data_IF_242715033570
#
_entry.id   IF_242715033570
#
_cell.length_a   1.000
_cell.length_b   1.000
_cell.length_c   1.000
_cell.angle_alpha   90.00
_cell.angle_beta   90.00
_cell.angle_gamma   90.00
#
_symmetry.space_group_name_H-M   'P 1'
#
loop_
_entity.id
_entity.type
_entity.pdbx_description
1 polymer ?
#
# COMPACT_ATOMS: atom_id res chain seq x y z
N UNK A 1 -18.67 -4.69 27.15
CA UNK A 1 -17.32 -4.88 27.42
C UNK A 1 -15.74 -6.25 27.72
N UNK A 2 -15.13 -6.36 26.75
CA UNK A 2 -14.11 -7.12 26.79
C UNK A 2 -13.43 -7.65 28.04
N UNK A 3 -13.60 -6.80 28.83
CA UNK A 3 -12.80 -7.12 29.97
C UNK A 3 -13.68 -6.30 31.63
N UNK A 4 -14.16 -7.41 31.92
CA UNK A 4 -14.60 -7.38 33.18
C UNK A 4 -13.56 -7.28 34.14
N UNK A 5 -13.33 -6.62 34.48
CA UNK A 5 -12.76 -5.78 35.98
C UNK A 5 -13.54 -5.81 37.01
N UNK A 6 -13.58 -6.97 37.75
CA UNK A 6 -13.81 -7.00 39.63
C UNK A 6 -14.20 -5.71 39.95
N UNK A 7 -15.06 -4.80 40.41
CA UNK A 7 -15.80 -3.33 41.03
C UNK A 7 -15.70 -2.07 40.01
N UNK A 8 -15.53 -2.58 38.13
CA UNK A 8 -15.52 -1.56 37.49
C UNK A 8 -16.93 -1.23 36.73
N UNK A 9 -17.95 -0.95 37.45
CA UNK A 9 -19.27 -0.98 36.59
C UNK A 9 -19.41 0.18 35.39
N UNK A 10 -18.59 1.14 35.01
CA UNK A 10 -18.85 2.05 34.15
C UNK A 10 -17.26 2.19 33.79
N UNK A 11 -17.28 2.34 32.58
CA UNK A 11 -15.83 2.69 31.76
C UNK A 11 -15.31 4.34 32.27
N UNK A 12 -14.15 4.59 33.20
CA UNK A 12 -13.66 5.81 33.56
C UNK A 12 -13.32 6.77 32.48
N UNK A 13 -13.51 6.18 31.09
CA UNK A 13 -12.66 7.17 29.92
C UNK A 13 -14.17 7.42 29.52
N UNK A 14 -15.28 7.06 30.07
CA UNK A 14 -16.19 7.45 29.27
C UNK A 14 -16.54 8.80 29.44
N UNK A 15 -16.14 9.76 30.16
CA UNK A 15 -16.61 11.01 30.41
C UNK A 15 -15.13 11.86 29.85
N UNK A 16 -14.29 11.28 29.32
CA UNK A 16 -13.04 11.84 28.77
C UNK A 16 -13.69 12.94 27.44
N UNK A 17 -13.67 13.90 27.52
CA UNK A 17 -13.70 14.69 26.42
C UNK A 17 -12.59 14.40 24.65
N UNK A 18 -13.44 13.92 23.77
CA UNK A 18 -12.00 13.87 22.82
C UNK A 18 -11.80 14.79 22.15
N UNK A 19 -10.27 15.10 21.86
CA UNK A 19 -10.27 15.95 21.24
C UNK A 19 -10.73 15.53 19.64
N UNK A 20 -11.02 17.10 18.75
CA UNK A 20 -11.56 16.70 17.69
C UNK A 20 -10.16 17.09 17.15
N UNK A 21 -10.21 15.73 16.18
CA UNK A 21 -9.19 15.67 15.66
C UNK A 21 -8.99 15.66 14.22
N UNK A 22 -8.94 16.80 13.51
CA UNK A 22 -9.01 16.93 12.18
C UNK A 22 -7.80 16.60 11.45
N UNK A 23 -7.39 15.58 11.58
CA UNK A 23 -6.52 15.28 10.46
C UNK A 23 -6.43 15.10 9.39
N UNK A 24 -7.54 15.00 8.61
CA UNK A 24 -7.74 15.20 7.09
C UNK A 24 -6.65 15.72 6.23
N UNK A 25 -5.64 14.83 6.05
CA UNK A 25 -4.57 15.24 5.13
C UNK A 25 -4.54 14.62 3.89
N UNK A 26 -5.33 15.34 2.78
CA UNK A 26 -5.63 14.79 1.67
C UNK A 26 -4.26 15.54 0.54
N UNK A 27 -3.25 14.34 0.90
CA UNK A 27 -2.28 14.75 0.19
C UNK A 27 -1.77 13.60 -1.19
N UNK A 28 -1.68 13.83 -2.08
CA UNK A 28 -1.74 12.62 -3.66
C UNK A 28 -0.61 13.82 -4.25
N UNK A 29 0.23 12.47 -4.68
CA UNK A 29 1.36 13.12 -5.86
C UNK A 29 0.82 13.68 -7.25
N UNK A 30 1.78 15.16 -7.52
CA UNK A 30 1.27 15.36 -9.08
C UNK A 30 2.55 14.10 -9.71
N UNK A 31 2.13 14.30 -11.45
CA UNK A 31 2.38 13.69 -12.08
C UNK A 31 4.75 13.73 -12.15
N UNK A 32 4.73 15.07 -12.14
CA UNK A 32 5.97 15.77 -11.83
C UNK A 32 6.96 15.06 -10.51
N UNK A 33 6.22 15.08 -9.71
CA UNK A 33 6.42 14.59 -7.75
C UNK A 33 6.58 12.71 -7.93
N UNK A 34 5.88 12.29 -8.82
CA UNK A 34 5.60 11.28 -9.00
C UNK A 34 7.02 10.16 -10.04
N UNK A 35 7.19 11.79 -11.17
CA UNK A 35 8.72 10.99 -11.52
C UNK A 35 9.89 11.17 -10.58
N UNK A 36 9.69 12.53 -10.26
CA UNK A 36 11.09 12.44 -9.23
C UNK A 36 11.08 11.77 -7.88
N UNK A 37 10.29 11.03 -7.21
CA UNK A 37 10.17 10.05 -6.38
C UNK A 37 10.50 8.84 -6.99
N UNK A 38 10.07 8.71 -8.12
CA UNK A 38 10.39 6.90 -9.05
C UNK A 38 11.99 6.99 -9.35
N UNK A 39 12.62 8.61 -9.79
CA UNK A 39 14.07 8.45 -9.76
C UNK A 39 14.72 8.27 -8.79
N UNK A 40 14.33 8.40 -7.37
CA UNK A 40 15.03 8.57 -6.13
C UNK A 40 15.18 6.78 -6.08
N UNK A 41 13.76 6.39 -6.19
CA UNK A 41 13.10 4.86 -5.52
C UNK A 41 14.21 4.14 -6.28
N UNK A 42 14.20 4.16 -7.30
CA UNK A 42 15.08 3.44 -8.49
C UNK A 42 16.39 3.42 -7.92
N UNK A 43 16.89 4.84 -7.45
CA UNK A 43 18.61 4.65 -6.63
C UNK A 43 18.68 4.09 -5.54
N UNK A 44 17.81 3.46 -4.98
CA UNK A 44 17.28 2.79 -3.44
C UNK A 44 18.49 1.72 -3.55
N UNK A 45 19.36 1.78 -1.95
CA UNK A 45 19.94 0.63 -1.30
C UNK A 45 18.91 -1.20 -1.64
N UNK A 46 18.25 -0.59 -1.14
CA UNK A 46 16.77 -1.50 -1.21
C UNK A 46 16.20 -1.60 -2.61
N UNK A 47 16.61 -2.83 -3.16
CA UNK A 47 16.56 -3.02 -4.83
C UNK A 47 15.50 -3.26 -5.07
N UNK A 48 14.43 -4.05 -4.01
CA UNK A 48 13.12 -4.23 -3.87
C UNK A 48 11.96 -2.84 -3.97
N UNK A 49 12.50 -1.96 -3.34
CA UNK A 49 11.77 -0.48 -2.88
C UNK A 49 10.57 0.08 -4.07
N UNK A 50 11.49 0.06 -5.39
CA UNK A 50 11.66 0.28 -6.64
C UNK A 50 9.72 -0.18 -7.03
N UNK A 51 9.86 -1.54 -7.31
CA UNK A 51 8.97 -2.64 -7.36
C UNK A 51 7.87 -2.58 -6.10
N UNK A 52 7.88 -2.13 -4.95
CA UNK A 52 6.48 -2.16 -4.05
C UNK A 52 6.34 -0.80 -4.68
N UNK A 53 6.91 0.56 -4.46
CA UNK A 53 6.81 1.46 -4.57
C UNK A 53 5.61 1.66 -5.96
N UNK A 54 5.76 0.92 -6.73
CA UNK A 54 5.65 1.45 -8.48
C UNK A 54 3.86 0.25 -8.53
N UNK A 55 3.87 -0.88 -7.51
CA UNK A 55 2.94 -1.88 -7.21
C UNK A 55 1.61 -1.09 -6.35
N UNK A 56 2.34 -0.33 -5.21
CA UNK A 56 1.04 0.21 -4.77
C UNK A 56 0.48 1.40 -5.58
N UNK A 57 1.58 2.56 -6.21
CA UNK A 57 0.99 3.63 -7.13
C UNK A 57 0.45 2.44 -8.20
N UNK A 58 0.29 1.62 -8.77
CA UNK A 58 -0.73 0.58 -9.64
C UNK A 58 -1.74 0.54 -9.29
N UNK A 59 -1.64 -0.15 -8.04
CA UNK A 59 -3.00 -0.70 -7.41
C UNK A 59 -3.81 -0.27 -6.56
N UNK A 60 -3.49 1.03 -5.91
CA UNK A 60 -3.29 1.55 -4.06
C UNK A 60 -3.65 0.74 -3.38
N UNK A 61 -3.06 -0.28 -3.18
CA UNK A 61 -3.22 -1.71 -2.04
C UNK A 61 -2.69 -0.98 -0.92
N UNK A 62 -2.58 -1.53 0.38
CA UNK A 62 -2.34 -1.17 1.53
C UNK A 62 -1.14 -1.53 1.29
N UNK A 63 -0.36 -1.51 2.75
CA UNK A 63 1.13 -1.42 2.56
C UNK A 63 1.45 -2.70 2.71
N UNK A 64 0.29 -3.14 3.92
CA UNK A 64 0.55 -4.56 4.06
C UNK A 64 0.26 -5.90 3.25
N UNK A 65 -0.92 -5.31 2.49
CA UNK A 65 -1.15 -6.14 1.46
C UNK A 65 -0.65 -6.63 0.21
N UNK A 66 0.52 -5.68 -0.26
CA UNK A 66 1.44 -5.14 -1.08
C UNK A 66 2.52 -6.27 -0.58
N UNK A 67 3.28 -6.04 1.04
CA UNK A 67 4.49 -6.22 1.53
C UNK A 67 3.97 -8.18 1.41
N UNK A 68 2.90 -8.83 1.58
CA UNK A 68 2.60 -10.10 1.90
C UNK A 68 1.88 -10.34 1.01
N UNK A 69 1.88 -10.03 -0.19
CA UNK A 69 1.62 -10.29 -1.60
C UNK A 69 2.40 -11.71 -1.85
N UNK A 70 1.55 -12.60 -2.42
CA UNK A 70 2.23 -13.93 -3.15
C UNK A 70 1.72 -13.93 -4.29
N UNK A 71 2.53 -15.02 -5.25
CA UNK A 71 2.52 -15.61 -6.62
C UNK A 71 0.91 -15.80 -6.51
N UNK A 72 0.33 -17.10 -5.91
CA UNK A 72 -0.17 -17.78 -5.81
C UNK A 72 -1.33 -17.11 -5.61
N UNK A 73 -1.60 -16.01 -5.31
CA UNK A 73 -2.65 -14.65 -4.90
C UNK A 73 -3.36 -14.09 -6.43
N UNK A 74 -2.57 -14.11 -7.10
CA UNK A 74 -2.89 -13.73 -9.05
C UNK A 74 -2.98 -14.66 -10.01
N UNK A 75 -4.31 -14.66 -10.44
CA UNK A 75 -4.92 -15.72 -11.37
C UNK A 75 -4.37 -14.14 -12.85
N UNK A 76 -3.28 -14.91 -13.10
CA UNK A 76 -3.06 -14.13 -14.76
C UNK A 76 -4.06 -14.21 -15.64
N UNK A 77 -4.71 -15.65 -16.06
CA UNK A 77 -5.54 -15.98 -16.63
C UNK A 77 -6.99 -15.17 -16.67
N UNK A 78 -7.63 -14.73 -15.26
CA UNK A 78 -8.67 -13.86 -15.37
C UNK A 78 -8.32 -12.27 -15.05
N UNK A 79 -6.73 -12.23 -15.36
CA UNK A 79 -6.11 -11.13 -15.23
C UNK A 79 -6.91 -10.61 -13.40
N UNK A 80 -6.37 -11.12 -12.50
CA UNK A 80 -7.09 -10.71 -11.14
C UNK A 80 -5.87 -10.99 -9.77
N UNK A 81 -5.75 -9.89 -9.04
CA UNK A 81 -5.03 -10.16 -7.71
C UNK A 81 -5.86 -10.45 -6.63
N UNK A 82 -6.77 -11.51 -5.91
CA UNK A 82 -7.17 -11.99 -4.69
C UNK A 82 -5.83 -11.27 -3.24
N UNK A 83 -6.73 -11.00 -2.89
CA UNK A 83 -6.27 -10.52 -1.36
C UNK A 83 -7.00 -11.04 -0.22
N UNK A 84 -6.46 -12.51 0.16
CA UNK A 84 -7.38 -13.27 0.96
C UNK A 84 -8.34 -12.61 2.19
N UNK A 85 -7.37 -11.73 2.84
CA UNK A 85 -8.16 -10.92 4.13
C UNK A 85 -7.98 -9.66 4.13
N UNK A 86 -8.56 -9.03 3.73
CA UNK A 86 -8.54 -7.56 3.91
C UNK A 86 -8.93 -7.29 5.75
N UNK A 87 -7.92 -5.77 6.08
CA UNK A 87 -8.78 -5.41 7.36
C UNK A 87 -9.87 -5.71 8.12
N UNK A 88 -11.03 -5.56 6.47
CA UNK A 88 -12.54 -5.59 6.83
C UNK A 88 -13.28 -6.99 7.15
N UNK A 89 -12.50 -8.02 7.03
CA UNK A 89 -12.51 -9.27 7.30
C UNK A 89 -13.28 -10.09 5.62
N UNK A 90 -13.34 -9.08 4.89
CA UNK A 90 -13.63 -9.62 3.54
C UNK A 90 -12.41 -9.64 2.22
N UNK A 91 -12.67 -10.63 1.70
CA UNK A 91 -11.85 -10.71 0.05
C UNK A 91 -11.86 -9.49 -0.71
N UNK A 92 -10.61 -9.11 -1.23
CA UNK A 92 -10.97 -8.42 -1.76
C UNK A 92 -10.14 -8.69 -3.23
N UNK A 93 -10.38 -8.19 -4.86
CA UNK A 93 -10.18 -8.34 -5.91
C UNK A 93 -9.88 -7.03 -6.78
N UNK A 94 -8.43 -7.33 -7.02
CA UNK A 94 -7.68 -5.96 -7.89
C UNK A 94 -7.44 -6.35 -9.40
N UNK A 95 -7.95 -5.54 -10.23
CA UNK A 95 -7.74 -6.10 -11.16
C UNK A 95 -5.96 -6.19 -11.54
N UNK A 96 -5.41 -6.99 -12.60
CA UNK A 96 -4.09 -7.18 -12.82
C UNK A 96 -4.28 -6.32 -14.44
N UNK A 97 -3.73 -4.95 -14.73
CA UNK A 97 -3.26 -4.04 -15.63
C UNK A 97 -2.63 -4.47 -16.24
N UNK A 98 -2.63 -4.46 -17.33
CA UNK A 98 -1.22 -4.32 -18.42
C UNK A 98 0.06 -3.38 -17.95
N UNK A 99 0.45 -2.68 -17.24
CA UNK A 99 1.26 -2.27 -16.11
C UNK A 99 1.63 -2.55 -15.42
N UNK A 100 0.72 -3.35 -14.49
CA UNK A 100 0.69 -4.01 -13.46
C UNK A 100 1.44 -5.59 -13.62
N UNK A 101 0.91 -6.35 -14.73
CA UNK A 101 1.55 -7.44 -15.22
C UNK A 101 2.85 -7.23 -16.05
N UNK A 102 3.17 -6.20 -16.50
CA UNK A 102 4.85 -6.10 -16.97
C UNK A 102 5.75 -5.46 -16.16
N UNK A 103 5.10 -4.96 -14.81
CA UNK A 103 5.67 -4.73 -13.65
C UNK A 103 6.24 -5.94 -13.03
N UNK A 104 5.33 -7.50 -12.74
CA UNK A 104 5.48 -8.48 -12.09
C UNK A 104 6.17 -8.87 -12.81
N UNK A 105 6.56 -8.91 -14.57
CA UNK A 105 7.52 -9.85 -15.22
C UNK A 105 8.77 -9.19 -14.76
N UNK A 106 9.12 -8.16 -14.66
CA UNK A 106 10.09 -7.37 -14.05
C UNK A 106 10.97 -7.36 -12.67
N UNK A 107 9.85 -8.11 -11.56
CA UNK A 107 10.01 -8.54 -10.18
C UNK A 107 11.42 -9.38 -10.41
N UNK A 108 12.30 -9.77 -9.91
CA UNK A 108 13.37 -10.80 -9.41
C UNK A 108 12.26 -11.71 -9.12
N UNK A 109 12.22 -12.56 -9.38
CA UNK A 109 11.50 -14.44 -9.05
C UNK A 109 12.37 -15.45 -8.56
N UNK A 110 12.40 -15.71 -7.39
CA UNK A 110 12.66 -17.06 -7.04
C UNK A 110 11.89 -18.22 -7.12
N UNK A 111 12.09 -18.99 -8.19
CA UNK A 111 10.88 -20.02 -7.88
C UNK A 111 10.54 -21.22 -6.15
N UNK A 112 11.76 -21.04 -5.49
CA UNK A 112 11.63 -21.19 -4.26
C UNK A 112 10.94 -20.56 -2.97
N UNK A 113 10.65 -18.93 -3.68
CA UNK A 113 9.84 -18.13 -2.49
C UNK A 113 8.66 -17.38 -3.02
N UNK A 114 7.55 -17.91 -1.78
CA UNK A 114 5.64 -17.63 -2.30
C UNK A 114 5.81 -16.44 -2.55
N UNK A 115 6.39 -15.24 -2.12
CA UNK A 115 6.17 -13.79 -1.64
C UNK A 115 6.89 -13.43 -3.65
N UNK A 116 6.22 -12.19 -3.62
CA UNK A 116 6.58 -11.23 -4.96
C UNK A 116 7.26 -10.36 -4.51
N UNK A 117 7.32 -9.51 -2.91
CA UNK A 117 8.36 -8.39 -2.39
C UNK A 117 8.93 -9.57 -1.22
N UNK A 118 10.17 -10.84 -1.60
CA UNK A 118 10.62 -10.88 0.07
C UNK A 118 11.74 -9.97 -0.04
N UNK A 119 12.37 -9.78 1.05
CA UNK A 119 13.31 -9.55 1.68
C UNK A 119 14.74 -10.09 1.14
N UNK A 120 15.92 -9.80 0.73
CA UNK A 120 16.86 -10.44 0.33
C UNK A 120 17.51 -10.68 1.57
N UNK A 121 17.35 -10.75 2.46
CA UNK A 121 18.27 -11.55 3.53
C UNK A 121 17.92 -12.12 3.91
N UNK A 122 15.73 -12.36 4.60
CA UNK A 122 15.77 -13.26 4.86
C UNK A 122 14.60 -14.44 3.98
N UNK A 123 14.43 -14.03 2.75
CA UNK A 123 13.21 -14.93 2.06
C UNK A 123 12.08 -14.29 2.69
N UNK A 124 11.46 -13.76 3.74
CA UNK A 124 10.60 -13.21 4.52
C UNK A 124 9.78 -12.00 3.70
N UNK A 125 8.61 -11.61 4.12
CA UNK A 125 7.92 -10.16 3.92
C UNK A 125 9.01 -9.87 4.70
N UNK A 126 8.56 -8.29 3.94
CA UNK A 126 9.08 -7.05 4.78
C UNK A 126 8.52 -6.63 5.90
N UNK A 127 9.01 -6.71 7.25
CA UNK A 127 8.50 -5.97 8.37
C UNK A 127 8.29 -4.26 8.57
N UNK A 128 9.21 -3.70 7.43
CA UNK A 128 9.31 -2.42 7.42
C UNK A 128 9.93 -2.11 6.02
N UNK A 129 9.66 -1.21 5.08
CA UNK A 129 10.20 -0.22 4.16
C UNK A 129 11.01 1.02 4.52
N UNK A 130 10.05 1.52 5.83
CA UNK A 130 10.06 2.80 6.56
C UNK A 130 11.57 3.32 6.28
N UNK A 131 12.65 2.90 6.56
CA UNK A 131 13.91 3.74 6.26
C UNK A 131 14.66 3.36 4.92
N UNK A 132 14.20 2.65 3.88
CA UNK A 132 14.61 3.42 2.16
C UNK A 132 13.33 3.96 2.01
N UNK A 133 12.13 3.75 2.41
CA UNK A 133 11.49 4.97 1.79
C UNK A 133 11.59 6.33 2.37
N UNK A 134 11.70 6.35 3.63
CA UNK A 134 12.24 7.93 3.78
C UNK A 134 13.28 8.42 3.26
N UNK A 135 14.81 7.79 2.70
CA UNK A 135 15.29 8.47 2.40
C UNK A 135 15.46 8.61 0.79
N UNK A 136 14.32 8.05 -0.18
CA UNK A 136 14.24 8.02 -1.30
C UNK A 136 13.04 9.22 -1.42
N UNK A 137 12.20 9.45 -0.50
CA UNK A 137 10.82 10.49 -0.45
C UNK A 137 12.10 11.67 -0.31
N UNK A 138 13.08 12.19 0.79
CA UNK A 138 13.44 13.34 1.14
C UNK A 138 14.86 13.60 -0.14
N UNK A 139 14.98 12.31 -0.80
CA UNK A 139 16.00 12.88 -2.11
C UNK A 139 15.29 13.53 -2.74
N UNK A 140 13.98 13.21 -3.46
CA UNK A 140 12.99 13.55 -4.08
C UNK A 140 12.53 14.94 -4.04
N UNK A 141 12.93 15.69 -2.42
CA UNK A 141 12.24 16.62 -1.98
C UNK A 141 10.76 16.54 -1.44
N UNK A 142 10.13 15.15 -1.03
CA UNK A 142 8.79 14.81 -0.44
C UNK A 142 8.53 14.99 0.74
N UNK A 143 9.38 15.07 2.12
CA UNK A 143 9.76 15.11 3.29
C UNK A 143 8.09 15.09 3.75
N UNK A 144 6.93 15.39 3.45
CA UNK A 144 5.31 15.69 3.45
C UNK A 144 4.89 14.26 3.31
N UNK A 145 5.06 13.50 2.04
CA UNK A 145 5.03 12.49 1.59
C UNK A 145 4.92 10.95 2.43
N UNK A 146 3.68 10.64 2.73
CA UNK A 146 3.54 9.26 3.21
C UNK A 146 3.28 8.58 2.63
N UNK A 147 3.53 7.08 2.94
CA UNK A 147 3.79 5.67 2.13
C UNK A 147 2.11 6.15 1.67
N UNK A 148 1.45 5.81 3.01
CA UNK A 148 -0.36 5.66 2.43
C UNK A 148 -0.81 7.03 1.68
N UNK A 149 0.03 7.93 0.90
CA UNK A 149 -0.15 9.07 0.49
C UNK A 149 -0.46 8.56 -1.41
N UNK A 150 0.73 7.26 -1.54
CA UNK A 150 0.50 6.54 -2.85
C UNK A 150 -0.96 6.09 -3.08
N UNK A 151 -1.74 5.50 -1.79
CA UNK A 151 -3.09 4.99 -2.33
C UNK A 151 -4.12 6.12 -2.49
N UNK A 152 -3.86 7.13 -2.12
CA UNK A 152 -4.16 8.78 -2.05
C UNK A 152 -4.07 8.99 -3.74
N UNK A 153 -2.87 8.72 -4.03
CA UNK A 153 -2.65 9.29 -5.32
C UNK A 153 -3.38 8.09 -6.21
N UNK A 154 -3.51 7.15 -6.25
CA UNK A 154 -3.90 6.38 -7.16
C UNK A 154 -5.37 6.33 -7.35
N UNK A 155 -5.99 6.67 -6.13
CA UNK A 155 -7.36 6.94 -6.28
C UNK A 155 -7.90 8.28 -6.77
N UNK A 156 -6.83 9.32 -6.83
CA UNK A 156 -6.68 10.64 -7.23
C UNK A 156 -6.71 10.80 -9.37
N UNK A 157 -5.98 9.84 -9.38
CA UNK A 157 -5.65 9.39 -10.23
C UNK A 157 -6.81 8.68 -11.42
N UNK A 158 -7.35 7.86 -11.08
CA UNK A 158 -8.51 6.97 -11.39
C UNK A 158 -10.29 8.28 -11.35
N UNK A 159 -10.33 9.06 -10.03
CA UNK A 159 -11.09 9.85 -10.61
C UNK A 159 -10.86 10.99 -11.54
N UNK A 160 -9.51 11.66 -11.44
CA UNK A 160 -9.24 12.23 -12.85
C UNK A 160 -9.23 11.57 -14.21
N UNK A 161 -9.38 10.13 -14.38
CA UNK A 161 -9.47 9.73 -15.40
C UNK A 161 -11.12 9.32 -16.05
N UNK A 162 -12.12 10.20 -15.04
CA UNK A 162 -13.18 9.81 -15.49
C UNK A 162 -14.29 9.02 -14.29
N UNK A 163 -13.10 8.19 -14.35
CA UNK A 163 -14.03 6.80 -13.04
C UNK A 163 -15.01 7.47 -11.70
N UNK A 164 -15.72 6.72 -11.63
CA UNK A 164 -16.80 7.18 -10.14
C UNK A 164 -16.31 6.91 -9.42
N UNK A 165 -16.14 7.74 -8.18
CA UNK A 165 -16.20 7.58 -6.56
C UNK A 165 -16.43 6.17 -5.94
N UNK A 166 -17.74 6.43 -6.50
CA UNK A 166 -18.01 4.25 -6.12
C UNK A 166 -17.15 3.14 -6.88
N UNK A 167 -17.13 3.29 -8.04
CA UNK A 167 -15.73 2.34 -8.40
C UNK A 167 -14.37 2.72 -7.94
N UNK A 168 -13.95 3.88 -7.73
CA UNK A 168 -12.82 4.30 -7.11
C UNK A 168 -12.54 3.10 -5.64
N UNK A 169 -13.88 3.71 -4.71
CA UNK A 169 -14.36 3.15 -3.85
C UNK A 169 -13.94 1.25 -3.50
N UNK A 170 -14.80 0.50 -4.63
CA UNK A 170 -14.69 -0.94 -4.77
C UNK A 170 -13.30 -1.37 -5.43
N UNK A 171 -12.55 -0.71 -6.00
CA UNK A 171 -11.92 -0.79 -6.09
C UNK A 171 -10.03 -0.95 -4.77
N UNK A 172 -10.48 -0.03 -3.95
CA UNK A 172 -9.60 0.00 -3.12
C UNK A 172 -10.11 -1.06 -1.97
N UNK A 173 -11.70 -0.96 -1.57
CA UNK A 173 -11.79 -1.80 -0.41
C UNK A 173 -12.16 -1.01 0.86
#
# INVERSE_FOLDING_TARGET
SKWQIPGVTVNPASNCELFAENNKIERYLTKIEAKRLMSSVVQSENKMLKYIVTFLLLTGARRNECLHAKWEDFDFVAMTWTIPLSKSGSVHHVPVTTSLLNLLNTVPRSNANPFVFPNAKTGEPYVSIFTAWNRARKKAGLSDVRLHDLRHTFASTLVNSGRSLYEVQALLG
#
